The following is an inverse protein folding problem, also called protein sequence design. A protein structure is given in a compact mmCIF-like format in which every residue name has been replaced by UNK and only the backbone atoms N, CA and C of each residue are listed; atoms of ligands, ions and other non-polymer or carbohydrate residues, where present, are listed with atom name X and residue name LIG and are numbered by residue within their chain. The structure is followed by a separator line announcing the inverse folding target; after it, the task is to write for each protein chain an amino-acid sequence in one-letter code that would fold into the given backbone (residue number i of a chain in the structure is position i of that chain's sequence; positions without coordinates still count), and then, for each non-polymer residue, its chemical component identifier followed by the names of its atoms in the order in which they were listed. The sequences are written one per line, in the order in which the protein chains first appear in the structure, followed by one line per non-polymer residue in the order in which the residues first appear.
data_IF_367334519026
#
_entry.id   IF_367334519026
#
_cell.length_a   1.000
_cell.length_b   1.000
_cell.length_c   1.000
_cell.angle_alpha   90.00
_cell.angle_beta   90.00
_cell.angle_gamma   90.00
#
_symmetry.space_group_name_H-M   'P 1'
#
loop_
_entity.id
_entity.type
_entity.pdbx_description
1 polymer ?
#
# COMPACT_ATOMS: atom_id res chain seq x y z
N UNK A 1 -18.03 -11.85 17.67
CA UNK A 1 -16.69 -11.22 17.26
C UNK A 1 -15.77 -10.34 17.85
N UNK A 2 -16.31 -9.02 17.62
CA UNK A 2 -16.16 -7.82 18.64
C UNK A 2 -15.04 -8.43 19.48
N UNK A 3 -15.50 -8.53 20.40
CA UNK A 3 -14.80 -9.18 22.04
C UNK A 3 -13.21 -10.31 21.49
N UNK A 4 -13.46 -10.70 20.11
CA UNK A 4 -12.26 -11.83 19.87
C UNK A 4 -11.33 -10.64 19.12
N UNK A 5 -11.87 -9.36 18.55
CA UNK A 5 -11.01 -8.55 17.54
C UNK A 5 -10.09 -8.30 18.76
N UNK A 6 -10.75 -8.03 19.88
CA UNK A 6 -9.68 -6.57 21.00
C UNK A 6 -8.75 -8.17 21.43
N UNK A 7 -9.43 -8.66 21.82
CA UNK A 7 -8.15 -9.72 22.15
C UNK A 7 -7.11 -10.16 21.58
N UNK A 8 -7.75 -10.22 20.19
CA UNK A 8 -6.36 -10.53 19.53
C UNK A 8 -5.18 -9.54 19.45
N UNK A 9 -6.15 -8.12 19.17
CA UNK A 9 -5.40 -6.99 19.19
C UNK A 9 -4.39 -7.01 20.70
N UNK A 10 -4.54 -7.28 21.75
CA UNK A 10 -3.73 -7.17 22.76
C UNK A 10 -2.65 -8.81 22.17
N UNK A 11 -3.29 -9.51 22.04
CA UNK A 11 -2.17 -10.66 21.64
C UNK A 11 -0.87 -9.97 20.67
N UNK A 12 -1.30 -8.87 19.37
CA UNK A 12 -0.47 -8.52 18.62
C UNK A 12 0.07 -7.65 19.28
N UNK A 13 -0.04 -6.67 19.96
CA UNK A 13 0.66 -5.83 20.67
C UNK A 13 1.35 -6.61 22.45
N UNK A 14 1.12 -7.48 22.42
CA UNK A 14 2.25 -8.17 23.43
C UNK A 14 3.27 -8.87 22.46
N UNK A 15 3.51 -8.49 21.15
CA UNK A 15 4.75 -9.33 20.31
C UNK A 15 5.33 -8.50 19.71
N UNK A 16 5.75 -7.30 20.50
CA UNK A 16 6.77 -6.19 20.28
C UNK A 16 7.06 -5.89 18.30
N UNK A 17 5.92 -5.58 17.39
CA UNK A 17 6.10 -5.18 16.39
C UNK A 17 7.36 -6.52 15.58
N UNK A 18 7.20 -7.59 15.55
CA UNK A 18 7.94 -9.00 15.75
C UNK A 18 6.99 -9.80 14.55
N UNK A 19 7.00 -10.12 13.19
CA UNK A 19 6.80 -11.36 12.66
C UNK A 19 6.37 -12.36 12.94
N UNK A 20 5.36 -12.74 12.84
CA UNK A 20 4.75 -14.08 13.40
C UNK A 20 3.76 -14.77 12.56
N UNK A 21 4.19 -16.03 11.96
CA UNK A 21 3.04 -16.29 10.91
C UNK A 21 2.07 -17.12 11.94
N UNK A 22 2.05 -17.18 13.05
CA UNK A 22 0.78 -18.25 13.35
C UNK A 22 -0.29 -16.62 13.97
N UNK A 23 0.45 -15.47 14.19
CA UNK A 23 -0.56 -14.40 14.76
C UNK A 23 -0.93 -13.45 13.13
N UNK A 24 -0.40 -13.84 11.64
CA UNK A 24 -0.40 -13.33 10.51
C UNK A 24 -1.72 -14.46 10.15
N UNK A 25 -1.41 -15.74 10.16
CA UNK A 25 -2.86 -16.54 9.89
C UNK A 25 -4.14 -16.37 11.17
N UNK A 26 -4.18 -15.97 12.15
CA UNK A 26 -5.03 -15.31 12.88
C UNK A 26 -6.07 -14.17 12.47
N UNK A 27 -5.39 -13.32 12.16
CA UNK A 27 -5.72 -12.37 11.80
C UNK A 27 -6.21 -12.47 10.05
N UNK A 28 -5.89 -13.16 9.52
CA UNK A 28 -6.17 -13.45 8.14
C UNK A 28 -7.45 -14.39 8.15
N UNK A 29 -7.50 -15.68 9.07
CA UNK A 29 -8.35 -16.28 9.16
C UNK A 29 -9.85 -15.59 9.97
N UNK A 30 -9.31 -14.35 11.06
CA UNK A 30 -10.75 -13.56 11.66
C UNK A 30 -11.00 -12.86 10.15
N UNK A 31 -10.42 -12.19 9.93
CA UNK A 31 -11.02 -11.43 8.92
C UNK A 31 -12.04 -11.72 7.61
N UNK A 32 -11.38 -13.47 7.57
CA UNK A 32 -11.93 -14.38 6.69
C UNK A 32 -13.69 -14.60 7.13
N UNK A 33 -13.27 -14.64 8.54
CA UNK A 33 -15.18 -15.27 8.80
C UNK A 33 -15.91 -13.78 9.05
N UNK A 34 -15.00 -13.00 8.95
CA UNK A 34 -15.43 -11.87 9.22
C UNK A 34 -16.34 -10.83 7.68
N UNK A 35 -15.75 -11.45 6.79
CA UNK A 35 -16.30 -11.02 5.02
C UNK A 35 -17.00 -12.01 5.33
N UNK A 36 -17.28 -13.58 5.65
CA UNK A 36 -18.33 -14.95 5.51
C UNK A 36 -19.60 -14.13 6.58
N UNK A 37 -19.77 -13.15 7.45
CA UNK A 37 -20.50 -12.59 8.05
C UNK A 37 -20.90 -11.35 7.20
N UNK A 38 -20.52 -10.77 6.84
CA UNK A 38 -20.58 -9.15 5.60
C UNK A 38 -21.22 -9.51 4.40
N UNK A 39 -21.15 -11.54 3.99
CA UNK A 39 -21.59 -11.14 3.04
C UNK A 39 -22.73 -12.05 2.98
N UNK A 40 -23.29 -12.47 4.06
CA UNK A 40 -24.66 -13.74 4.14
C UNK A 40 -25.63 -12.92 3.87
N UNK A 41 -26.11 -11.61 4.69
CA UNK A 41 -27.42 -10.97 4.58
C UNK A 41 -26.63 -9.65 4.92
N UNK A 42 -28.23 -8.51 4.70
CA UNK A 42 -27.67 -7.33 4.69
C UNK A 42 -27.85 -6.77 6.11
N UNK A 43 -28.18 -8.16 7.22
CA UNK A 43 -28.08 -7.42 8.40
C UNK A 43 -26.84 -7.55 8.86
N UNK A 44 -26.69 -8.60 8.56
CA UNK A 44 -24.51 -9.38 8.66
C UNK A 44 -23.73 -8.03 8.10
N UNK A 45 -23.84 -7.52 6.53
CA UNK A 45 -23.33 -6.32 6.78
C UNK A 45 -22.59 -5.04 7.04
N UNK A 46 -24.41 -4.56 7.51
CA UNK A 46 -24.45 -3.68 8.60
C UNK A 46 -23.88 -3.89 9.81
N UNK A 47 -24.43 -5.03 10.46
CA UNK A 47 -23.38 -4.75 12.04
C UNK A 47 -22.03 -4.62 11.77
N UNK A 48 -21.47 -5.79 10.40
CA UNK A 48 -19.97 -5.50 10.38
C UNK A 48 -19.66 -4.34 9.98
N UNK A 49 -20.16 -3.35 9.30
CA UNK A 49 -19.56 -2.27 8.90
C UNK A 49 -19.50 -1.38 9.93
N UNK A 50 -20.95 -1.51 10.74
CA UNK A 50 -20.64 -0.36 12.30
C UNK A 50 -19.33 -1.02 13.35
N UNK A 51 -19.73 -2.24 13.51
CA UNK A 51 -18.53 -2.70 14.63
C UNK A 51 -17.05 -2.27 14.31
N UNK A 52 -16.75 -2.49 12.65
CA UNK A 52 -15.69 -2.57 12.30
C UNK A 52 -14.58 -1.84 11.81
N UNK A 53 -15.56 -0.94 10.73
CA UNK A 53 -14.72 0.07 10.19
C UNK A 53 -14.19 0.96 11.02
N UNK A 54 -14.37 1.62 12.18
CA UNK A 54 -13.77 1.58 12.94
C UNK A 54 -12.57 1.39 13.50
N UNK A 55 -12.21 0.20 14.04
CA UNK A 55 -11.38 -0.57 14.48
C UNK A 55 -10.62 -0.86 13.53
N UNK A 56 -10.49 -1.32 12.22
CA UNK A 56 -9.40 -1.79 11.40
C UNK A 56 -9.35 -0.31 10.76
N UNK A 57 -9.28 0.51 10.64
CA UNK A 57 -8.91 1.73 10.59
C UNK A 57 -7.84 2.13 11.82
N UNK A 58 -8.67 1.83 12.68
CA UNK A 58 -7.31 1.93 14.41
C UNK A 58 -6.57 1.16 14.00
N UNK A 59 -6.63 -0.25 13.47
CA UNK A 59 -5.18 -1.06 13.58
C UNK A 59 -4.25 -0.54 12.64
N UNK A 60 -5.11 0.01 10.94
CA UNK A 60 -4.48 0.64 10.02
C UNK A 60 -3.22 1.03 10.65
N UNK A 61 -3.62 2.29 11.33
CA UNK A 61 -2.87 3.36 11.92
C UNK A 61 -1.85 3.08 13.23
N UNK A 62 -1.90 1.94 13.71
CA UNK A 62 -1.21 1.92 14.77
C UNK A 62 0.27 1.22 14.92
N UNK A 63 1.09 1.76 14.89
CA UNK A 63 2.45 1.56 14.64
C UNK A 63 3.14 0.61 14.93
N UNK A 64 3.08 0.39 16.46
CA UNK A 64 3.19 -0.64 16.99
C UNK A 64 3.16 -2.09 16.40
N UNK A 65 2.33 -1.96 15.49
CA UNK A 65 1.17 -3.40 14.66
C UNK A 65 2.32 -3.84 14.09
N UNK A 66 2.57 -4.78 13.59
CA UNK A 66 3.66 -5.17 12.21
C UNK A 66 2.83 -4.94 10.72
N UNK A 67 3.60 -4.32 10.00
CA UNK A 67 3.24 -3.73 8.73
C UNK A 67 2.25 -4.44 8.19
N UNK A 68 2.61 -6.23 7.82
CA UNK A 68 1.94 -7.34 7.26
C UNK A 68 0.58 -7.55 7.91
N UNK A 69 0.53 -7.61 9.23
CA UNK A 69 -0.93 -7.75 9.96
C UNK A 69 -1.82 -6.00 9.46
N UNK A 70 -1.02 -4.54 9.49
CA UNK A 70 -1.56 -3.67 9.08
C UNK A 70 -1.96 -3.61 7.22
N UNK A 71 -1.12 -4.23 6.45
CA UNK A 71 -1.75 -4.49 5.30
C UNK A 71 -2.86 -6.02 4.95
N UNK A 72 -2.87 -6.48 5.82
CA UNK A 72 -3.93 -7.41 5.78
C UNK A 72 -5.31 -6.54 5.98
N UNK A 73 -5.45 -5.99 7.17
CA UNK A 73 -6.04 -4.99 7.77
C UNK A 73 -6.78 -3.81 6.79
N UNK A 74 -5.92 -3.17 6.12
CA UNK A 74 -5.90 -2.14 5.06
C UNK A 74 -7.02 -3.30 3.95
N UNK A 75 -6.17 -4.15 3.36
CA UNK A 75 -7.18 -5.04 2.44
C UNK A 75 -8.56 -5.43 2.91
N UNK A 76 -8.56 -6.03 3.66
CA UNK A 76 -10.19 -6.03 4.28
C UNK A 76 -10.89 -4.61 4.26
N UNK A 77 -10.50 -3.60 4.84
CA UNK A 77 -10.84 -2.22 5.07
C UNK A 77 -11.60 -1.91 3.52
N UNK A 78 -10.55 -2.27 2.78
CA UNK A 78 -10.93 -1.39 1.37
C UNK A 78 -12.20 -2.49 0.53
N UNK A 79 -12.24 -3.58 1.02
CA UNK A 79 -13.23 -4.62 0.55
C UNK A 79 -14.67 -4.40 1.88
N UNK A 80 -14.58 -3.68 2.70
CA UNK A 80 -15.38 -3.10 3.22
C UNK A 80 -16.43 -2.28 2.81
N UNK A 81 -15.16 -0.94 2.42
CA UNK A 81 -15.71 0.02 2.00
C UNK A 81 -16.08 0.45 0.37
N UNK A 82 -15.76 -0.87 0.28
CA UNK A 82 -16.65 -1.57 -1.72
C UNK A 82 -18.02 -0.82 -1.57
N UNK A 83 -18.45 -0.74 -2.44
CA UNK A 83 -20.03 -0.71 -2.41
C UNK A 83 -21.02 -0.41 -1.45
N UNK A 84 -20.33 0.27 -0.34
CA UNK A 84 -20.98 0.74 0.89
C UNK A 84 -22.48 1.82 0.43
N UNK A 85 -23.72 1.31 1.07
CA UNK A 85 -24.78 1.90 0.96
C UNK A 85 -24.42 3.32 1.73
N UNK A 86 -25.62 4.53 1.09
CA UNK A 86 -26.27 5.52 1.56
C UNK A 86 -25.88 5.10 2.82
N UNK A 87 -26.96 4.45 3.44
CA UNK A 87 -27.07 4.80 5.06
C UNK A 87 -25.87 4.21 5.76
N UNK A 88 -24.90 3.21 5.22
CA UNK A 88 -24.06 2.53 5.97
C UNK A 88 -22.78 3.95 6.10
N UNK A 89 -22.70 4.57 4.89
CA UNK A 89 -21.99 6.17 5.18
C UNK A 89 -21.87 7.17 6.11
N UNK A 90 -22.99 6.83 6.83
CA UNK A 90 -23.51 8.09 8.27
C UNK A 90 -22.17 7.10 9.27
N UNK A 91 -21.66 5.93 8.89
CA UNK A 91 -20.72 5.53 10.22
C UNK A 91 -19.27 6.70 9.81
N UNK A 92 -19.37 6.79 8.32
CA UNK A 92 -17.53 7.50 8.29
C UNK A 92 -18.08 8.98 8.47
N UNK A 93 -19.13 9.32 8.20
CA UNK A 93 -19.18 10.86 9.09
C UNK A 93 -19.27 11.01 9.96
N UNK A 94 -18.89 10.06 11.00
CA UNK A 94 -18.65 10.18 12.73
C UNK A 94 -17.09 11.42 12.99
N UNK A 95 -16.99 11.77 14.23
CA UNK A 95 -15.84 12.17 14.51
C UNK A 95 -14.40 11.88 14.62
N UNK A 96 -14.91 10.30 15.32
CA UNK A 96 -13.80 9.70 15.44
C UNK A 96 -13.53 9.26 14.02
N UNK A 97 -13.65 9.19 13.07
CA UNK A 97 -13.51 8.38 11.41
C UNK A 97 -12.96 9.66 11.40
N UNK A 98 -13.18 11.32 11.51
CA UNK A 98 -12.40 11.72 10.92
C UNK A 98 -10.84 12.05 11.21
N UNK A 99 -10.59 11.51 12.55
CA UNK A 99 -9.71 11.82 13.28
C UNK A 99 -8.57 10.78 13.01
N UNK A 100 -9.18 9.28 12.66
CA UNK A 100 -8.61 8.20 11.95
C UNK A 100 -8.26 8.61 10.27
N UNK A 101 -8.58 9.60 9.55
CA UNK A 101 -8.53 9.84 8.33
C UNK A 101 -7.14 10.71 8.73
N UNK A 102 -7.38 11.35 9.15
CA UNK A 102 -5.92 12.86 9.96
C UNK A 102 -5.01 11.28 9.81
N UNK A 103 -4.87 10.52 11.15
CA UNK A 103 -4.08 9.49 10.79
C UNK A 103 -3.37 8.97 9.90
N UNK A 104 -4.51 7.96 8.73
CA UNK A 104 -4.17 7.28 8.22
C UNK A 104 -3.55 8.39 7.08
N UNK A 105 -4.06 9.78 6.61
CA UNK A 105 -2.89 10.79 5.64
C UNK A 105 -1.52 10.68 6.24
N UNK A 106 -1.53 10.96 7.67
CA UNK A 106 -0.52 10.92 8.02
C UNK A 106 0.72 9.62 8.24
N UNK A 107 0.45 8.45 8.14
CA UNK A 107 0.33 7.16 7.68
C UNK A 107 1.11 6.98 6.47
N UNK A 108 0.77 7.82 5.28
CA UNK A 108 1.09 7.32 4.05
C UNK A 108 2.44 8.03 3.78
N UNK A 109 2.77 8.87 4.60
CA UNK A 109 4.54 9.65 4.79
C UNK A 109 5.02 8.34 5.02
N UNK A 110 4.94 7.48 6.16
CA UNK A 110 5.92 6.54 6.78
C UNK A 110 5.52 4.98 7.12
N UNK A 111 4.43 4.88 6.04
CA UNK A 111 4.03 3.70 5.66
C UNK A 111 5.41 2.51 5.44
N UNK A 112 6.21 2.78 4.69
CA UNK A 112 7.02 2.07 4.52
C UNK A 112 7.16 0.83 3.59
N UNK A 113 5.46 0.61 2.93
CA UNK A 113 5.53 -0.36 1.56
C UNK A 113 4.20 0.21 0.97
N UNK A 114 4.63 -0.07 -0.39
CA UNK A 114 4.32 0.99 -1.68
C UNK A 114 2.56 0.29 -1.45
N UNK A 115 2.26 -0.96 -1.36
CA UNK A 115 1.26 -1.22 -1.32
C UNK A 115 0.21 -1.14 -0.26
N UNK A 116 0.90 -0.73 0.83
CA UNK A 116 -0.21 -0.46 2.07
C UNK A 116 0.12 0.76 2.02
N UNK A 117 1.12 1.86 0.79
CA UNK A 117 0.65 3.18 0.96
C UNK A 117 -0.66 3.43 -0.07
N UNK A 118 -0.77 2.53 -1.03
CA UNK A 118 -1.90 2.40 -1.96
C UNK A 118 -2.92 2.33 -0.95
N UNK A 119 -3.06 1.07 -0.09
CA UNK A 119 -4.01 0.69 0.07
C UNK A 119 -4.66 2.11 1.28
N UNK A 120 -3.93 2.42 1.80
CA UNK A 120 -4.11 3.95 2.79
C UNK A 120 -4.69 4.70 2.03
N UNK A 121 -4.47 5.27 0.49
CA UNK A 121 -4.92 5.86 0.14
C UNK A 121 -6.09 5.36 -0.59
N UNK A 122 -6.32 4.15 -1.16
CA UNK A 122 -8.09 3.79 -2.07
C UNK A 122 -8.52 4.08 -0.43
N UNK A 123 -8.46 3.82 0.72
CA UNK A 123 -9.38 3.67 1.64
C UNK A 123 -9.86 5.04 2.30
N UNK A 124 -8.82 6.46 1.87
CA UNK A 124 -9.65 7.72 2.22
C UNK A 124 -10.08 8.07 0.77
N UNK A 125 -9.76 7.26 -0.18
CA UNK A 125 -10.57 7.95 -1.43
C UNK A 125 -12.13 7.16 -1.33
N UNK A 126 -12.42 6.19 -1.12
CA UNK A 126 -13.30 5.42 -0.76
C UNK A 126 -14.34 6.06 0.00
N UNK A 127 -13.96 6.23 1.44
CA UNK A 127 -14.48 7.13 2.27
C UNK A 127 -14.71 8.47 1.87
N UNK A 128 -14.50 9.48 1.22
CA UNK A 128 -14.95 10.81 0.94
C UNK A 128 -14.39 10.91 -0.71
N UNK A 129 -16.00 11.53 -1.21
CA UNK A 129 -16.06 12.32 -2.46
C UNK A 129 -14.54 13.60 -2.91
N UNK A 130 -14.37 13.36 -4.05
CA UNK A 130 -13.47 14.13 -4.51
C UNK A 130 -13.69 15.67 -3.88
N UNK A 131 -14.57 16.00 -3.70
CA UNK A 131 -15.01 17.14 -3.54
C UNK A 131 -14.61 17.38 -1.51
N UNK A 132 -14.89 16.50 -0.92
CA UNK A 132 -14.65 16.18 0.53
C UNK A 132 -13.00 16.21 0.48
N UNK A 133 -12.60 15.76 -0.67
CA UNK A 133 -10.68 15.68 -0.72
C UNK A 133 -10.11 16.52 -0.63
N UNK A 134 -10.96 18.00 -1.63
CA UNK A 134 -10.51 19.55 -1.60
C UNK A 134 -10.19 20.02 -0.59
N UNK A 135 -10.70 19.83 0.60
CA UNK A 135 -11.16 20.50 2.06
C UNK A 135 -10.58 19.59 2.58
N UNK A 136 -10.25 18.31 3.17
CA UNK A 136 -9.62 17.63 4.10
C UNK A 136 -8.06 17.13 3.97
N UNK A 137 -7.51 17.21 2.39
CA UNK A 137 -6.32 16.66 1.94
C UNK A 137 -5.30 17.96 3.16
N UNK A 138 -5.40 19.11 3.36
CA UNK A 138 -4.63 19.98 4.21
C UNK A 138 -4.44 19.81 5.53
N UNK A 139 -5.45 18.98 6.12
CA UNK A 139 -5.79 18.36 7.23
C UNK A 139 -5.03 17.09 7.02
N UNK A 140 -4.66 16.70 6.40
CA UNK A 140 -3.85 14.92 6.48
C UNK A 140 -3.00 15.12 6.14
N UNK A 141 -2.56 16.15 5.44
CA UNK A 141 -0.75 16.39 5.12
C UNK A 141 -0.17 17.77 5.42
N UNK A 142 0.69 17.68 6.43
CA UNK A 142 1.14 19.23 6.85
C UNK A 142 2.17 19.86 5.65
N UNK A 143 2.76 19.13 4.51
CA UNK A 143 3.11 19.87 3.55
C UNK A 143 1.76 19.84 2.45
N UNK A 144 1.83 21.25 1.91
CA UNK A 144 1.14 21.80 1.30
C UNK A 144 1.19 21.07 -0.55
N UNK A 145 2.38 21.40 -0.94
CA UNK A 145 2.38 19.81 -2.09
C UNK A 145 2.08 18.46 -2.19
N UNK A 146 2.15 17.97 -1.23
CA UNK A 146 1.57 16.73 -0.57
C UNK A 146 0.01 16.87 -0.60
N UNK A 147 -0.38 17.63 0.23
CA UNK A 147 -1.57 18.17 0.21
C UNK A 147 -2.18 17.98 -1.48
N UNK A 148 -1.85 19.06 -2.40
CA UNK A 148 -2.60 19.34 -3.45
C UNK A 148 -2.18 18.23 -4.40
N UNK A 149 -0.95 17.79 -4.45
CA UNK A 149 -0.95 16.44 -5.14
C UNK A 149 -2.20 15.05 -5.07
N UNK A 150 -2.34 15.26 -3.88
CA UNK A 150 -3.60 14.28 -3.29
C UNK A 150 -4.62 14.34 -3.44
N UNK A 151 -4.89 15.93 -3.90
CA UNK A 151 -6.62 16.46 -4.33
C UNK A 151 -6.33 16.12 -6.07
N UNK A 152 -5.59 15.80 -6.28
CA UNK A 152 -5.29 15.46 -7.83
C UNK A 152 -6.19 14.17 -8.17
N UNK A 153 -5.84 13.33 -7.59
CA UNK A 153 -6.24 12.06 -8.00
C UNK A 153 -8.15 11.91 -7.76
N UNK A 154 -8.45 11.33 -8.94
CA UNK A 154 -9.15 11.53 -9.41
C UNK A 154 -9.92 9.82 -9.19
N UNK A 155 -11.21 9.79 -8.72
CA UNK A 155 -11.89 8.32 -8.94
C UNK A 155 -11.75 7.46 -10.04
N UNK A 156 -11.75 8.33 -10.85
CA UNK A 156 -12.64 7.57 -12.19
C UNK A 156 -10.81 7.25 -12.67
N UNK A 157 -9.75 7.09 -12.54
CA UNK A 157 -8.53 6.81 -12.84
C UNK A 157 -7.36 6.70 -11.74
N UNK A 158 -7.93 6.00 -10.41
CA UNK A 158 -7.73 5.94 -9.39
C UNK A 158 -6.08 5.67 -9.64
N UNK A 159 -6.09 4.11 -10.28
CA UNK A 159 -5.04 3.51 -10.38
C UNK A 159 -3.21 4.28 -10.49
N UNK A 160 -3.70 5.00 -11.85
CA UNK A 160 -2.20 5.99 -12.41
C UNK A 160 -2.56 7.09 -11.60
N UNK A 161 -3.21 7.88 -11.54
CA UNK A 161 -3.11 9.06 -10.56
C UNK A 161 -2.75 8.69 -8.83
N UNK A 162 -2.78 7.84 -8.20
CA UNK A 162 -2.81 7.25 -6.88
C UNK A 162 -0.91 7.00 -7.51
N UNK A 163 -0.63 6.09 -8.11
CA UNK A 163 1.04 5.84 -8.62
C UNK A 163 1.66 7.34 -9.10
N UNK A 164 1.39 8.12 -9.66
CA UNK A 164 1.93 9.32 -9.43
C UNK A 164 1.95 10.16 -8.42
N UNK A 165 0.88 9.85 -7.35
CA UNK A 165 1.01 10.87 -6.04
C UNK A 165 2.07 10.27 -5.23
N UNK A 166 1.90 8.90 -5.30
CA UNK A 166 2.89 8.23 -4.74
C UNK A 166 4.17 7.74 -4.57
N UNK A 167 4.85 8.34 -5.99
CA UNK A 167 5.84 8.55 -6.59
C UNK A 167 6.39 10.03 -6.10
N UNK A 168 5.47 10.92 -6.29
CA UNK A 168 5.79 12.05 -5.80
C UNK A 168 6.31 12.38 -4.53
N UNK A 169 5.25 11.76 -3.92
CA UNK A 169 5.40 11.66 -2.54
C UNK A 169 6.76 10.87 -1.79
N UNK A 170 6.90 9.80 -2.37
CA UNK A 170 8.05 9.08 -1.78
C UNK A 170 9.18 10.05 -2.39
N UNK A 171 9.35 10.48 -3.56
CA UNK A 171 10.49 10.88 -3.72
C UNK A 171 10.51 12.64 -3.02
N UNK A 172 9.90 13.22 -2.77
CA UNK A 172 9.86 14.57 -2.10
C UNK A 172 10.62 14.52 -0.66
N UNK A 173 10.43 13.07 0.11
CA UNK A 173 11.12 12.20 1.22
C UNK A 173 12.20 12.61 1.08
N UNK A 174 13.32 12.72 -0.03
CA UNK A 174 14.30 12.27 -0.21
C UNK A 174 14.92 10.97 0.82
N UNK A 175 15.96 11.02 1.36
CA UNK A 175 17.04 10.27 2.19
C UNK A 175 15.88 9.58 3.53
N UNK A 176 14.85 10.01 3.82
CA UNK A 176 13.68 9.64 5.38
C UNK A 176 12.68 8.80 4.25
N UNK A 177 12.85 8.47 3.25
CA UNK A 177 11.55 7.95 2.45
C UNK A 177 11.95 6.52 2.72
N UNK A 178 10.63 5.76 3.09
CA UNK A 178 10.55 4.64 3.07
C UNK A 178 10.14 3.23 2.38
N UNK A 179 10.56 4.04 0.59
CA UNK A 179 9.32 3.72 -0.34
C UNK A 179 10.57 4.00 -1.25
N UNK A 180 11.33 3.52 -1.84
CA UNK A 180 12.22 3.69 -3.38
C UNK A 180 11.41 2.99 -4.19
N UNK A 181 11.29 3.58 -5.56
CA UNK A 181 10.65 3.14 -6.80
C UNK A 181 11.40 3.53 -8.19
N UNK A 182 11.56 2.46 -8.63
CA UNK A 182 12.87 2.28 -9.63
C UNK A 182 11.94 2.57 -11.34
N UNK A 183 11.84 2.91 -12.15
CA UNK A 183 11.89 2.33 -13.10
C UNK A 183 12.88 1.34 -13.75
N UNK A 184 12.39 -0.02 -14.05
CA UNK A 184 12.88 -1.22 -14.59
C UNK A 184 13.11 -1.12 -15.78
N UNK A 185 14.06 -1.98 -16.37
CA UNK A 185 13.82 -1.51 -18.01
C UNK A 185 13.49 -3.43 -18.66
N UNK A 186 13.53 -4.08 -17.63
CA UNK A 186 13.17 -5.57 -17.98
C UNK A 186 13.52 -6.52 -16.46
N UNK A 187 11.75 -7.37 -16.42
CA UNK A 187 12.64 -8.36 -15.23
C UNK A 187 12.04 -9.62 -16.13
N UNK A 188 13.06 -10.61 -15.80
CA UNK A 188 13.14 -12.16 -16.15
C UNK A 188 12.86 -13.15 -14.45
N UNK A 189 11.87 -14.09 -14.78
CA UNK A 189 11.94 -14.86 -13.67
C UNK A 189 13.33 -16.47 -14.50
N UNK A 190 14.25 -16.64 -13.81
CA UNK A 190 14.82 -16.82 -14.39
C UNK A 190 15.46 -16.78 -16.05
N UNK A 191 14.70 -17.27 -16.62
CA UNK A 191 14.84 -17.10 -18.61
C UNK A 191 13.88 -16.49 -19.29
N UNK A 192 12.52 -16.55 -18.06
CA UNK A 192 11.32 -15.97 -18.67
C UNK A 192 11.09 -14.67 -18.56
N UNK A 193 10.77 -13.73 -19.60
CA UNK A 193 10.58 -12.30 -19.65
C UNK A 193 9.28 -12.69 -18.92
N UNK A 194 8.78 -11.24 -17.58
CA UNK A 194 8.10 -10.88 -17.37
C UNK A 194 7.38 -9.45 -18.01
N UNK A 195 6.45 -9.70 -18.87
CA UNK A 195 5.94 -8.53 -19.65
C UNK A 195 5.18 -7.01 -18.48
N UNK A 196 5.82 -6.36 -19.01
CA UNK A 196 5.20 -4.75 -18.48
C UNK A 196 3.92 -4.77 -18.77
N UNK A 197 3.36 -3.88 -18.43
CA UNK A 197 1.68 -3.31 -18.69
C UNK A 197 2.31 -1.96 -19.19
N UNK A 198 1.40 -1.86 -20.67
CA UNK A 198 1.67 -0.92 -21.68
C UNK A 198 0.84 0.43 -20.95
N UNK A 199 -0.30 0.06 -19.89
CA UNK A 199 -0.82 1.71 -19.30
C UNK A 199 -0.05 2.35 -18.30
N UNK A 200 1.01 1.91 -17.47
CA UNK A 200 1.50 2.45 -17.19
C UNK A 200 3.06 3.26 -17.61
N UNK A 201 3.70 4.34 -17.39
CA UNK A 201 4.69 5.52 -18.27
C UNK A 201 5.63 4.61 -18.36
N UNK A 202 6.44 3.93 -17.07
CA UNK A 202 7.70 3.06 -16.81
C UNK A 202 6.87 1.40 -15.76
N UNK A 203 7.97 0.03 -16.09
CA UNK A 203 7.90 -0.72 -15.03
C UNK A 203 8.43 -0.70 -14.27
N UNK A 204 7.76 0.26 -13.22
CA UNK A 204 7.87 0.25 -11.79
C UNK A 204 8.28 -0.45 -10.67
N UNK A 205 9.08 -0.57 -9.93
CA UNK A 205 9.76 -1.39 -8.74
C UNK A 205 10.05 -0.78 -7.72
N UNK A 206 8.98 -1.22 -6.31
CA UNK A 206 9.02 -0.92 -5.31
C UNK A 206 10.11 -1.64 -4.44
N UNK A 207 10.88 -1.16 -3.42
CA UNK A 207 11.84 -1.59 -2.84
C UNK A 207 11.39 -1.04 -1.73
N UNK A 208 10.67 -1.95 -0.67
CA UNK A 208 9.74 -1.31 0.42
C UNK A 208 10.73 -1.67 1.76
N UNK A 209 11.49 -0.44 2.49
CA UNK A 209 12.11 -0.93 3.81
C UNK A 209 11.10 -1.13 5.05
N UNK A 210 10.10 -0.63 5.54
CA UNK A 210 8.81 -1.07 6.25
C UNK A 210 8.76 -2.64 6.58
N UNK A 211 8.41 -3.04 4.92
CA UNK A 211 8.22 -4.46 4.66
C UNK A 211 9.08 -5.68 4.27
N UNK A 212 10.40 -4.53 4.69
CA UNK A 212 11.35 -5.42 3.69
C UNK A 212 10.91 -6.58 2.67
N UNK A 213 11.15 -5.97 1.38
CA UNK A 213 10.41 -6.41 0.53
C UNK A 213 10.58 -5.89 -0.48
N UNK A 214 10.98 -6.36 -1.61
CA UNK A 214 10.57 -5.77 -3.26
C UNK A 214 9.32 -6.52 -3.91
N UNK A 215 8.49 -5.37 -4.33
CA UNK A 215 7.67 -5.62 -4.89
C UNK A 215 7.08 -5.02 -6.37
N UNK A 216 6.65 -5.73 -6.99
CA UNK A 216 6.18 -4.85 -8.95
C UNK A 216 4.66 -5.41 -8.98
N UNK A 217 3.74 -4.89 -9.96
CA UNK A 217 2.77 -5.04 -10.56
C UNK A 217 3.15 -5.80 -11.99
N UNK A 218 2.11 -6.60 -12.43
CA UNK A 218 2.28 -7.65 -13.37
C UNK A 218 1.32 -7.61 -14.04
N UNK A 219 0.08 -7.46 -15.32
CA UNK A 219 -0.95 -7.72 -16.05
C UNK A 219 -1.07 -9.28 -15.37
N UNK A 220 -2.66 -9.08 -15.21
CA UNK A 220 -3.37 -10.33 -14.91
C UNK A 220 -3.41 -11.02 -15.75
N UNK A 221 -3.55 -12.40 -16.23
CA UNK A 221 -4.31 -12.82 -17.32
C UNK A 221 -5.88 -13.44 -17.45
N UNK A 222 -6.38 -12.08 -16.53
CA UNK A 222 -7.72 -12.23 -16.82
C UNK A 222 -8.62 -11.05 -17.81
N UNK A 223 -10.06 -10.90 -18.03
CA UNK A 223 -10.40 -10.69 -18.87
C UNK A 223 -10.55 -8.92 -18.51
N UNK A 224 -10.96 -9.03 -17.25
CA UNK A 224 -10.62 -7.62 -16.28
C UNK A 224 -9.36 -6.90 -16.06
N UNK A 225 -7.95 -7.43 -17.00
CA UNK A 225 -6.88 -7.38 -16.78
C UNK A 225 -6.67 -6.51 -15.22
N UNK A 226 -7.04 -7.51 -14.70
CA UNK A 226 -6.72 -7.15 -12.77
C UNK A 226 -5.38 -6.95 -12.47
N UNK A 227 -4.43 -6.20 -12.37
CA UNK A 227 -3.09 -5.90 -11.49
C UNK A 227 -2.84 -7.33 -11.05
N UNK A 228 -2.01 -7.73 -11.07
CA UNK A 228 -1.39 -8.91 -9.41
C UNK A 228 0.08 -8.44 -9.22
N UNK A 229 -0.30 -8.22 -8.07
CA UNK A 229 1.28 -8.03 -7.14
C UNK A 229 2.07 -8.54 -6.71
N UNK A 230 3.28 -8.97 -7.49
CA UNK A 230 4.29 -9.74 -7.17
C UNK A 230 5.48 -8.84 -5.43
N UNK A 231 5.05 -9.56 -4.85
CA UNK A 231 5.88 -9.25 -3.94
C UNK A 231 7.17 -10.49 -3.22
N UNK A 232 8.71 -10.03 -3.41
CA UNK A 232 9.46 -10.65 -2.80
C UNK A 232 10.22 -10.69 -1.58
N UNK A 233 9.53 -10.76 -0.17
CA UNK A 233 9.92 -10.92 1.19
C UNK A 233 11.32 -11.01 1.56
N UNK A 234 11.82 -10.48 2.75
CA UNK A 234 13.58 -10.98 3.34
C UNK A 234 13.95 -12.30 3.53
N UNK A 235 12.76 -13.03 4.23
CA UNK A 235 12.35 -14.44 4.30
C UNK A 235 12.69 -14.88 3.30
N UNK A 236 12.22 -14.74 2.11
CA UNK A 236 12.59 -15.50 0.62
C UNK A 236 13.91 -15.64 -0.16
N UNK A 237 14.13 -14.38 -0.29
CA UNK A 237 15.71 -14.05 -0.69
C UNK A 237 16.63 -15.00 0.42
N UNK A 238 17.42 -16.17 -0.24
CA UNK A 238 18.78 -16.76 -0.02
C UNK A 238 20.00 -15.59 -0.25
N UNK A 239 20.20 -14.96 -1.29
CA UNK A 239 21.10 -14.11 -1.56
C UNK A 239 20.89 -13.09 -2.52
N UNK A 240 21.66 -12.32 -3.20
CA UNK A 240 21.61 -11.10 -4.02
C UNK A 240 23.12 -10.68 -4.78
N UNK A 241 22.90 -9.97 -5.55
CA UNK A 241 23.85 -9.17 -6.56
C UNK A 241 23.40 -8.52 -7.32
N UNK A 242 24.19 -6.96 -7.51
CA UNK A 242 24.81 -6.28 -8.15
C UNK A 242 25.95 -6.41 -8.66
N UNK A 243 25.45 -6.21 -10.51
CA UNK A 243 26.69 -6.58 -11.13
C UNK A 243 26.07 -5.16 -12.50
N UNK A 244 26.60 -4.61 -13.30
CA UNK A 244 26.55 -3.60 -14.52
C UNK A 244 26.86 -4.89 -15.47
N UNK A 245 26.17 -4.93 -16.13
CA UNK A 245 26.45 -5.76 -17.92
C UNK A 245 25.91 -5.48 -18.88
N UNK A 246 26.52 -4.80 -20.32
CA UNK A 246 25.86 -4.17 -21.21
C UNK A 246 25.22 -3.37 -21.27
N UNK A 247 25.59 -2.18 -20.68
CA UNK A 247 25.70 -0.72 -19.99
C UNK A 247 24.14 -1.15 -19.71
N UNK A 248 23.70 -2.21 -18.46
CA UNK A 248 22.65 -2.36 -17.80
C UNK A 248 23.12 -2.40 -16.36
N UNK A 249 22.69 -1.93 -15.67
CA UNK A 249 23.24 -2.48 -13.76
C UNK A 249 21.78 -3.83 -13.71
N UNK A 250 22.38 -4.55 -13.31
CA UNK A 250 21.25 -5.92 -13.10
C UNK A 250 21.45 -6.57 -12.10
N UNK A 251 19.94 -6.37 -11.20
CA UNK A 251 20.00 -7.23 -9.82
C UNK A 251 19.02 -8.69 -10.05
N UNK A 252 20.21 -9.54 -9.07
CA UNK A 252 19.82 -10.67 -9.17
C UNK A 252 20.15 -11.28 -7.62
N UNK A 253 18.22 -11.83 -7.67
CA UNK A 253 17.86 -12.43 -6.31
C UNK A 253 17.34 -13.64 -6.45
N UNK A 254 18.75 -14.61 -5.81
CA UNK A 254 18.37 -16.09 -5.44
C UNK A 254 17.29 -16.58 -4.42
N UNK A 255 16.23 -16.87 -5.16
CA UNK A 255 15.09 -17.34 -4.11
C UNK A 255 15.79 -18.53 -2.81
N UNK A 256 14.73 -18.84 -1.99
CA UNK A 256 14.99 -19.91 -0.64
C UNK A 256 14.01 -21.00 -2.17
N UNK A 257 13.26 -21.05 -2.26
CA UNK A 257 12.64 -21.71 -3.23
C UNK A 257 11.97 -21.41 -4.11
N UNK A 258 11.64 -22.44 -5.36
CA UNK A 258 10.85 -21.74 -6.27
C UNK A 258 9.43 -20.73 -6.47
N UNK A 259 9.30 -19.42 -6.84
CA UNK A 259 8.25 -18.82 -6.99
C UNK A 259 7.33 -18.91 -8.37
N UNK A 260 6.30 -18.72 -8.26
CA UNK A 260 5.26 -18.58 -9.61
C UNK A 260 5.28 -17.33 -10.09
N UNK A 261 4.88 -17.07 -11.37
CA UNK A 261 4.56 -15.63 -11.73
C UNK A 261 4.01 -15.61 -12.82
N UNK A 262 2.59 -15.79 -12.71
CA UNK A 262 1.56 -15.91 -13.59
C UNK A 262 1.80 -17.72 -14.26
N UNK A 263 2.08 -17.46 -15.01
CA UNK A 263 2.24 -19.58 -15.72
C UNK A 263 4.03 -19.71 -15.51
N UNK A 264 4.60 -19.25 -15.13
CA UNK A 264 6.30 -18.92 -15.31
C UNK A 264 6.76 -19.25 -13.43
N UNK A 265 7.69 -20.14 -13.12
CA UNK A 265 7.95 -20.85 -12.23
C UNK A 265 9.61 -20.61 -12.67
N UNK A 266 10.06 -20.34 -11.57
CA UNK A 266 11.44 -19.83 -10.82
C UNK A 266 12.21 -19.68 -10.13
N UNK A 267 13.53 -20.05 -9.87
CA UNK A 267 14.62 -20.05 -8.40
C UNK A 267 14.95 -18.13 -8.37
N UNK A 268 15.34 -17.44 -9.72
CA UNK A 268 15.93 -16.31 -9.51
C UNK A 268 15.19 -15.22 -10.25
N UNK A 269 15.32 -14.15 -9.54
CA UNK A 269 14.63 -13.25 -10.36
C UNK A 269 15.17 -12.43 -10.67
N UNK A 270 15.78 -11.85 -11.99
CA UNK A 270 16.92 -11.04 -12.85
C UNK A 270 16.03 -9.43 -13.02
N UNK A 271 16.20 -8.75 -12.40
CA UNK A 271 16.07 -6.88 -12.73
C UNK A 271 16.68 -6.04 -12.89
N UNK A 272 16.60 -5.78 -14.74
CA UNK A 272 17.51 -4.81 -15.35
C UNK A 272 17.28 -3.15 -14.94
N UNK A 273 18.25 -2.54 -15.01
CA UNK A 273 18.09 -0.63 -14.75
C UNK A 273 19.17 -0.26 -15.15
N UNK A 274 18.78 1.06 -15.62
CA UNK A 274 19.63 2.20 -15.69
C UNK A 274 20.79 1.99 -14.70
N UNK A 275 22.21 2.07 -15.53
CA UNK A 275 23.61 2.12 -14.66
C UNK A 275 23.55 3.33 -13.46
N UNK A 276 23.00 4.08 -13.95
CA UNK A 276 22.53 5.61 -13.02
C UNK A 276 22.17 5.45 -11.10
N UNK A 277 21.10 4.36 -11.28
CA UNK A 277 20.38 4.09 -10.42
C UNK A 277 21.05 2.95 -9.10
N UNK A 278 20.60 3.53 -7.51
CA UNK A 278 21.39 3.42 -6.72
C UNK A 278 20.82 1.95 -5.87
N UNK A 279 20.87 1.17 -6.65
CA UNK A 279 20.02 -0.09 -6.82
C UNK A 279 20.39 -0.48 -5.81
N UNK A 280 21.74 -0.92 -5.12
CA UNK A 280 22.93 -1.77 -4.14
C UNK A 280 22.22 -1.49 -3.06
N UNK A 281 22.38 0.13 -2.16
CA UNK A 281 22.42 0.06 -1.35
C UNK A 281 21.20 0.04 -0.69
N UNK A 282 20.02 0.22 -1.75
CA UNK A 282 18.95 0.46 -1.35
C UNK A 282 18.47 -1.42 -1.14
N UNK A 283 19.08 -2.00 -1.57
CA UNK A 283 18.94 -3.47 -1.83
C UNK A 283 19.18 -3.98 -0.76
N UNK A 284 20.85 -3.58 0.42
CA UNK A 284 21.01 -3.93 1.20
C UNK A 284 20.22 -3.37 2.47
N UNK A 285 20.18 -2.57 2.41
CA UNK A 285 18.62 -1.92 3.44
C UNK A 285 17.84 -3.03 3.69
N UNK A 286 17.11 -3.82 2.59
CA UNK A 286 15.87 -4.15 2.33
C UNK A 286 16.43 -5.75 2.90
N UNK A 287 17.72 -6.41 2.23
CA UNK A 287 17.48 -7.68 2.85
C UNK A 287 19.02 -8.18 3.27
N UNK A 288 19.41 -6.85 3.91
CA UNK A 288 20.66 -7.31 4.55
C UNK A 288 21.91 -7.20 3.60
N UNK A 289 23.66 -6.48 3.96
CA UNK A 289 24.48 -6.59 3.57
C UNK A 289 24.90 -7.89 3.67
N UNK A 290 25.13 -8.93 4.48
CA UNK A 290 25.86 -10.32 4.47
C UNK A 290 24.64 -11.61 3.61
N UNK A 291 23.67 -10.65 2.65
CA UNK A 291 22.97 -11.67 1.59
C UNK A 291 23.52 -11.19 0.33
N UNK A 292 24.54 -9.99 0.35
CA UNK A 292 24.95 -9.50 -1.01
C UNK A 292 25.87 -10.19 -0.78
N UNK A 293 26.03 -11.31 -2.22
CA UNK A 293 27.43 -12.19 -2.67
C UNK A 293 27.85 -11.62 -4.54
N UNK A 294 29.15 -11.18 -3.88
CA UNK A 294 29.90 -10.61 -5.67
C UNK A 294 29.30 -12.24 -6.34
N UNK A 295 28.65 -12.41 -7.36
CA UNK A 295 28.53 -13.37 -8.07
C UNK A 295 30.28 -13.34 -8.73
N UNK A 296 30.72 -14.40 -8.48
CA UNK A 296 32.26 -14.49 -9.44
C UNK A 296 31.59 -15.36 -10.82
N UNK A 297 31.58 -15.28 -12.01
CA UNK A 297 31.83 -15.73 -13.47
C UNK A 297 32.11 -17.21 -12.89
N UNK A 298 30.96 -18.40 -12.55
CA UNK A 298 31.46 -19.87 -11.77
C UNK A 298 31.93 -20.30 -13.44
N UNK A 299 33.06 -20.35 -14.18
CA UNK A 299 33.43 -20.95 -15.19
C UNK A 299 33.17 -22.25 -14.93
N UNK A 300 32.34 -22.36 -15.75
CA UNK A 300 31.56 -23.66 -16.40
C UNK A 300 33.06 -25.01 -16.87
N UNK A 301 33.33 -25.40 -15.73
CA UNK A 301 34.18 -26.83 -16.19
C UNK A 301 33.69 -27.60 -16.48
N UNK A 302 33.20 -27.61 -17.78
CA UNK A 302 32.86 -28.73 -18.34
C UNK A 302 33.71 -30.17 -17.91
N UNK A 303 32.53 -31.06 -17.25
CA UNK A 303 33.36 -32.36 -16.96
C UNK A 303 32.97 -33.38 -17.70
N UNK A 304 33.61 -34.28 -18.23
CA UNK A 304 32.89 -35.08 -19.58
C UNK A 304 31.73 -36.08 -18.71
N UNK A 305 31.15 -36.61 -19.97
CA UNK A 305 29.97 -37.92 -19.81
C UNK A 305 30.97 -39.01 -18.93
N UNK A 306 30.12 -39.12 -17.53
CA UNK A 306 30.49 -40.77 -17.06
C UNK A 306 28.70 -41.33 -17.30
N UNK A 307 29.12 -43.10 -17.63
CA UNK A 307 28.26 -43.88 -18.13
C UNK A 307 26.74 -44.06 -17.17
N UNK A 308 25.83 -44.52 -17.40
CA UNK A 308 24.89 -44.85 -16.77
C UNK A 308 24.79 -46.63 -16.43
N UNK A 309 24.50 -46.99 -15.36
CA UNK A 309 24.60 -48.26 -15.62
C UNK A 309 23.28 -48.67 -14.85
N UNK A 310 22.34 -49.86 -15.31
CA UNK A 310 21.18 -49.42 -13.92
C UNK A 310 20.92 -51.20 -13.19
N UNK A 311 20.29 -50.55 -12.10
CA UNK A 311 19.80 -51.78 -11.26
C UNK A 311 20.09 -51.32 -9.74
N UNK A 312 19.42 -51.72 -8.92
CA UNK A 312 17.71 -52.22 -8.75
C UNK A 312 17.34 -52.20 -6.94
N UNK A 313 16.80 -51.42 -6.30
CA UNK A 313 15.81 -52.03 -5.21
C UNK A 313 15.94 -50.93 -4.26
N UNK A 314 15.08 -50.32 -3.78
CA UNK A 314 14.09 -49.81 -2.54
C UNK A 314 14.84 -49.50 -1.08
N UNK A 315 15.05 -48.06 -0.97
CA UNK A 315 15.16 -47.62 0.85
C UNK A 315 13.99 -46.81 0.62
N UNK A 316 12.79 -47.25 1.09
CA UNK A 316 11.56 -46.53 1.85
C UNK A 316 12.10 -45.70 2.65
N UNK A 317 12.36 -43.93 2.59
CA UNK A 317 12.78 -43.14 3.33
C UNK A 317 11.01 -42.00 3.37
N UNK A 318 10.78 -42.61 4.54
CA UNK A 318 9.76 -41.96 4.89
C UNK A 318 10.02 -40.47 4.82
N UNK A 319 9.53 -39.69 4.54
CA UNK A 319 9.71 -37.69 4.04
C UNK A 319 8.72 -37.60 5.09
N UNK A 320 8.89 -36.74 6.48
CA UNK A 320 8.36 -36.01 7.03
C UNK A 320 8.25 -34.88 6.36
N UNK A 321 7.08 -34.39 6.16
CA UNK A 321 6.64 -33.22 5.34
C UNK A 321 6.83 -32.04 6.40
N UNK A 322 7.96 -31.52 5.84
CA UNK A 322 8.04 -29.88 6.77
C UNK A 322 7.73 -29.45 6.29
N UNK A 323 6.43 -28.66 6.83
CA UNK A 323 5.66 -27.43 6.11
C UNK A 323 6.52 -26.20 5.97
N UNK A 324 7.31 -26.19 5.01
CA UNK A 324 8.25 -24.62 4.71
C UNK A 324 7.17 -24.04 3.40
N UNK A 325 7.00 -22.73 4.09
CA UNK A 325 5.95 -21.98 3.38
C UNK A 325 6.36 -21.51 2.06
N UNK A 326 5.89 -22.00 1.04
CA UNK A 326 6.22 -21.07 -0.50
C UNK A 326 6.47 -19.67 -0.46
N UNK A 327 6.76 -19.14 -1.17
CA UNK A 327 7.32 -18.01 -1.66
C UNK A 327 5.61 -17.19 -1.60
N UNK A 328 5.10 -16.18 -0.88
CA UNK A 328 3.44 -15.93 -0.98
C UNK A 328 3.30 -15.05 -2.13
N UNK A 329 3.21 -15.57 -3.08
CA UNK A 329 2.59 -14.84 -4.30
C UNK A 329 0.77 -14.66 -3.45
N UNK A 330 0.71 -12.94 -2.91
CA UNK A 330 -0.37 -12.58 -3.19
C UNK A 330 -1.12 -12.28 -3.84
N UNK A 331 -1.71 -12.86 -4.37
CA UNK A 331 -3.10 -12.29 -5.27
C UNK A 331 -3.79 -11.44 -4.57
N UNK A 332 -2.50 -9.95 -4.14
CA UNK A 332 -3.51 -9.12 -3.70
C UNK A 332 -4.47 -8.27 -4.97
N UNK A 333 -5.50 -8.31 -4.78
CA UNK A 333 -5.91 -7.42 -5.94
C UNK A 333 -5.53 -5.77 -5.95
N UNK A 334 -5.88 -5.52 -7.07
CA UNK A 334 -5.73 -4.01 -7.18
C UNK A 334 -6.69 -3.41 -6.69
N UNK A 335 -6.41 -2.10 -6.63
CA UNK A 335 -8.23 -0.89 -5.77
C UNK A 335 -8.98 -1.52 -6.67
N UNK A 336 -9.96 -2.21 -5.87
CA UNK A 336 -11.34 -2.43 -7.17
C UNK A 336 -11.91 -1.11 -7.25
N UNK A 337 -12.19 -0.94 -8.94
CA UNK A 337 -12.81 0.08 -10.13
C UNK A 337 -13.56 1.02 -9.05
N UNK A 338 -12.46 2.10 -8.92
CA UNK A 338 -13.84 3.09 -8.22
C UNK A 338 -14.77 3.58 -8.93
N UNK A 339 -15.66 2.86 -8.76
CA UNK A 339 -17.07 3.75 -9.17
C UNK A 339 -17.35 5.34 -8.49
N UNK A 340 -17.88 6.22 -9.56
CA UNK A 340 -18.52 7.13 -9.04
C UNK A 340 -19.79 7.12 -8.05
N UNK A 341 -20.09 7.56 -7.38
CA UNK A 341 -20.56 7.88 -6.26
C UNK A 341 -22.19 8.37 -6.59
N UNK A 342 -22.06 9.12 -7.53
CA UNK A 342 -23.11 10.02 -8.41
C UNK A 342 -24.22 9.40 -9.68
N UNK A 343 -23.58 8.05 -9.70
CA UNK A 343 -24.47 7.14 -11.09
C UNK A 343 -25.71 6.76 -10.59
N UNK A 344 -26.58 6.78 -10.84
CA UNK A 344 -27.81 5.81 -10.43
C UNK A 344 -27.45 4.51 -10.91
N UNK A 345 -27.58 3.34 -10.43
CA UNK A 345 -27.67 1.95 -10.84
C UNK A 345 -28.04 1.69 -12.36
N UNK A 346 -27.41 1.15 -13.52
CA UNK A 346 -27.68 1.12 -14.57
C UNK A 346 -28.82 0.09 -14.50
N UNK A 347 -30.24 0.09 -14.84
CA UNK A 347 -31.12 -0.65 -14.99
C UNK A 347 -30.44 -1.83 -16.19
N UNK A 348 -30.52 -3.29 -15.79
CA UNK A 348 -30.36 -4.29 -16.68
C UNK A 348 -31.35 -4.22 -17.99
N UNK A 349 -30.23 -3.33 -18.79
CA UNK A 349 -30.66 -3.68 -20.65
C UNK A 349 -31.27 -5.38 -21.09
N UNK A 350 -32.26 -5.91 -20.79
CA UNK A 350 -32.43 -6.79 -21.92
C UNK A 350 -32.56 -6.59 -23.50
N UNK A 351 -31.61 -7.65 -23.60
CA UNK A 351 -31.18 -8.03 -25.26
C UNK A 351 -32.54 -8.04 -25.78
N UNK A 352 -33.24 -7.07 -26.52
CA UNK A 352 -34.43 -7.34 -27.49
C UNK A 352 -33.44 -7.25 -28.66
N UNK A 353 -33.86 -8.19 -29.78
CA UNK A 353 -33.35 -8.32 -31.10
C UNK A 353 -34.38 -7.82 -31.71
N UNK A 354 -34.15 -7.49 -32.85
CA UNK A 354 -35.29 -6.61 -33.98
C UNK A 354 -35.25 -5.50 -35.06
N UNK A 355 -34.47 -6.02 -36.42
CA UNK A 355 -34.54 -5.47 -37.76
C UNK A 355 -34.76 -4.16 -37.89
N UNK A 356 -34.00 -3.66 -38.60
CA UNK A 356 -33.65 -3.17 -39.89
C UNK A 356 -34.60 -1.59 -40.66
N UNK A 357 -33.55 -0.57 -40.79
CA UNK A 357 -33.99 0.24 -41.91
C UNK A 357 -34.13 1.65 -41.77
N UNK A 358 -33.73 2.42 -41.91
CA UNK A 358 -33.88 3.97 -42.76
C UNK A 358 -32.49 4.67 -42.73
N UNK A 359 -32.10 5.65 -44.01
CA UNK A 359 -30.80 6.23 -44.16
C UNK A 359 -32.16 7.67 -44.15
N UNK A 360 -31.01 8.39 -43.89
CA UNK A 360 -30.80 9.72 -44.35
C UNK A 360 -29.91 10.67 -44.26
N UNK A 361 -28.95 11.66 -45.05
CA UNK A 361 -27.57 11.79 -45.01
C UNK A 361 -28.44 13.28 -44.38
N UNK A 362 -27.00 14.51 -44.29
CA UNK A 362 -26.65 15.22 -43.30
C UNK A 362 -26.53 16.75 -43.20
N UNK A 363 -26.39 17.29 -42.21
CA UNK A 363 -26.37 18.78 -41.73
C UNK A 363 -25.02 19.40 -41.20
N UNK A 364 -24.17 19.56 -41.98
CA UNK A 364 -23.20 21.25 -41.73
C UNK A 364 -23.40 21.71 -40.48
N UNK A 365 -22.69 22.06 -39.37
CA UNK A 365 -22.55 23.56 -38.98
C UNK A 365 -21.03 22.84 -38.33
N UNK A 366 -20.31 24.88 -38.59
CA UNK A 366 -18.59 24.72 -38.27
C UNK A 366 -18.54 24.66 -36.88
N UNK A 367 -17.23 24.50 -36.21
CA UNK A 367 -16.47 25.19 -35.85
C UNK A 367 -16.22 25.09 -34.43
N UNK A 368 -14.97 24.09 -34.14
CA UNK A 368 -13.58 24.88 -33.62
C UNK A 368 -12.54 23.75 -33.29
N UNK A 369 -11.47 23.42 -33.74
CA UNK A 369 -10.19 22.63 -33.39
C UNK A 369 -9.77 22.82 -31.98
N UNK A 370 -9.14 22.19 -31.32
CA UNK A 370 -8.45 22.40 -29.89
C UNK A 370 -7.31 22.88 -29.65
N UNK A 371 -7.31 23.52 -28.44
CA UNK A 371 -5.92 23.75 -27.81
C UNK A 371 -5.69 22.79 -27.01
N UNK A 372 -4.49 22.01 -27.40
CA UNK A 372 -3.45 21.69 -26.70
C UNK A 372 -2.70 22.62 -25.82
N UNK A 373 -2.64 21.99 -24.18
CA UNK A 373 -2.35 22.55 -23.23
C UNK A 373 -0.66 21.29 -22.76
N UNK A 374 -0.11 21.25 -23.73
CA UNK A 374 1.29 20.77 -23.20
C UNK A 374 1.90 21.48 -22.45
N UNK A 375 1.96 20.98 -21.23
CA UNK A 375 2.48 21.90 -19.78
C UNK A 375 3.94 21.19 -19.64
N UNK A 376 4.96 22.03 -19.79
CA UNK A 376 6.55 22.28 -19.96
C UNK A 376 6.26 22.61 -18.76
N UNK A 377 7.08 21.48 -17.56
CA UNK A 377 7.50 22.00 -15.87
C UNK A 377 9.15 21.73 -15.76
N UNK A 378 9.30 23.26 -15.56
CA UNK A 378 10.62 23.27 -15.46
C UNK A 378 11.48 22.24 -14.68
N UNK A 379 12.18 21.40 -14.65
CA UNK A 379 13.16 20.88 -13.49
C UNK A 379 13.69 22.05 -12.82
N UNK A 380 13.52 22.14 -11.60
CA UNK A 380 14.12 23.30 -10.56
C UNK A 380 14.49 22.55 -9.72
N UNK A 381 15.98 22.21 -9.14
CA UNK A 381 16.91 21.48 -7.98
C UNK A 381 16.09 22.58 -7.22
N UNK A 382 15.62 22.10 -6.12
CA UNK A 382 14.89 22.78 -4.74
C UNK A 382 16.24 22.64 -4.11
N UNK A 383 17.23 22.73 -3.07
CA UNK A 383 18.55 22.79 -2.60
C UNK A 383 17.92 22.47 -0.83
N UNK A 384 19.12 21.01 -0.63
CA UNK A 384 18.57 20.20 -0.08
C UNK A 384 18.91 20.85 1.56
N UNK A 385 19.13 22.09 1.44
CA UNK A 385 19.37 22.89 2.84
C UNK A 385 18.03 23.81 2.89
N UNK A 386 17.28 24.12 1.71
CA UNK A 386 15.81 24.60 2.50
C UNK A 386 14.41 23.71 2.92
N UNK A 387 15.11 22.66 2.78
CA UNK A 387 13.96 21.53 3.38
C UNK A 387 14.60 21.19 4.85
N UNK A 388 15.65 21.37 5.14
CA UNK A 388 16.37 21.06 6.25
C UNK A 388 16.08 22.01 7.02
N UNK A 389 15.79 23.53 7.16
CA UNK A 389 14.98 24.12 7.84
C UNK A 389 13.90 24.59 8.16
N UNK A 390 13.12 23.57 6.92
CA UNK A 390 11.40 23.56 7.21
C UNK A 390 11.23 22.68 8.23
N UNK A 391 11.86 21.20 8.45
CA UNK A 391 12.05 20.41 9.14
C UNK A 391 12.19 20.59 10.30
N UNK A 392 13.75 21.18 10.78
CA UNK A 392 13.58 21.60 12.03
C UNK A 392 13.17 22.72 12.66
N UNK A 393 12.69 23.70 12.18
CA UNK A 393 11.32 24.80 12.41
C UNK A 393 10.59 23.78 13.09
N UNK A 394 9.67 23.12 12.13
CA UNK A 394 8.51 22.03 12.76
C UNK A 394 8.63 21.23 14.22
N UNK A 395 9.94 20.81 14.28
CA UNK A 395 10.14 19.97 15.54
C UNK A 395 10.46 21.40 16.87
N UNK A 396 10.82 22.65 16.33
CA UNK A 396 11.62 23.13 17.63
C UNK A 396 9.63 24.13 17.66
N UNK A 397 9.37 24.03 16.76
CA UNK A 397 7.87 24.56 17.33
C UNK A 397 6.64 22.94 18.43
N UNK A 398 6.59 21.87 17.92
CA UNK A 398 6.41 21.18 18.44
C UNK A 398 6.59 21.15 20.36
N UNK A 399 7.72 21.28 20.12
CA UNK A 399 8.90 21.51 21.70
C UNK A 399 8.37 22.23 22.61
N UNK A 400 8.32 23.96 21.69
CA UNK A 400 7.61 25.29 22.77
C UNK A 400 6.72 25.14 22.68
N UNK A 401 5.48 24.28 21.83
CA UNK A 401 3.84 24.18 22.43
C UNK A 401 3.74 23.44 23.54
N UNK A 402 4.85 22.54 23.53
CA UNK A 402 4.63 21.21 24.68
C UNK A 402 5.04 22.04 26.16
N UNK A 403 5.88 23.03 26.08
CA UNK A 403 6.46 23.39 27.31
C UNK A 403 5.53 24.71 27.79
N UNK A 404 4.72 25.19 27.55
CA UNK A 404 3.48 26.00 27.46
C UNK A 404 2.81 25.13 28.07
N UNK A 405 2.15 24.20 28.83
CA UNK A 405 1.13 23.80 29.14
C UNK A 405 1.27 23.11 30.86
N UNK A 406 2.17 23.94 31.44
CA UNK A 406 2.10 23.17 32.96
C UNK A 406 2.52 24.65 33.62
N UNK A 407 1.56 25.28 34.06
CA UNK A 407 1.08 26.13 35.31
C UNK A 407 -0.40 26.76 35.81
N UNK A 408 -0.18 25.74 37.24
CA UNK A 408 -0.80 25.92 38.13
C UNK A 408 -2.30 26.70 38.12
N UNK A 409 -3.57 25.37 38.35
CA UNK A 409 -4.16 26.29 38.97
C UNK A 409 -5.16 26.16 40.27
N UNK A 410 -4.43 27.52 40.74
CA UNK A 410 -4.91 28.19 42.58
C UNK A 410 -5.95 28.00 42.76
N UNK A 411 -6.05 26.51 43.42
CA UNK A 411 -7.59 26.90 44.44
C UNK A 411 -7.61 27.67 45.68
N UNK A 412 -8.21 28.91 45.74
CA UNK A 412 -8.49 29.74 47.18
C UNK A 412 -9.70 29.21 48.29
N UNK A 413 -9.51 29.04 49.11
CA UNK A 413 -10.87 29.06 49.89
C UNK A 413 -10.91 30.09 51.26
N UNK A 414 -11.89 30.20 51.71
CA UNK A 414 -12.55 31.11 52.55
C UNK A 414 -11.98 32.51 53.12
N UNK A 415 -12.80 33.49 53.19
CA UNK A 415 -13.24 34.59 54.33
C UNK A 415 -14.18 35.22 54.40
N UNK A 416 -15.30 34.69 55.52
CA UNK A 416 -15.76 36.04 55.90
C UNK A 416 -15.56 35.95 57.04
N UNK A 417 -15.66 37.54 57.36
CA UNK A 417 -16.25 37.72 59.01
C UNK A 417 -16.59 39.55 58.77
N UNK A 418 -17.84 39.95 59.13
CA UNK A 418 -17.97 41.06 60.02
C UNK A 418 -19.40 40.74 60.75
N UNK A 419 -18.86 41.09 61.83
CA UNK A 419 -20.25 40.76 63.18
C UNK A 419 -20.24 42.43 63.40
N UNK A 420 -21.22 43.00 62.60
CA UNK A 420 -21.91 44.05 64.10
C UNK A 420 -23.44 43.66 65.17
N UNK A 421 -23.13 44.00 66.53
CA UNK A 421 -24.13 43.72 67.21
C UNK A 421 -24.49 45.47 67.26
N UNK A 422 -25.84 45.12 67.45
CA UNK A 422 -26.94 45.95 68.31
C UNK A 422 -27.77 45.50 68.06
N UNK A 423 -28.82 44.50 69.29
CA UNK A 423 -30.44 45.13 69.79
C UNK A 423 -30.82 46.07 70.16
N UNK A 424 -32.42 46.59 71.03
CA UNK A 424 -33.46 46.39 69.91
C UNK A 424 -34.61 47.37 69.81
N UNK A 425 -35.21 47.65 69.23
CA UNK A 425 -36.67 48.20 69.32
C UNK A 425 -37.53 48.34 68.51
#
# INVERSE_FOLDING_TARGET
MVAWFEKIKEIILSHKNEKDEAMMNLIEDFFDVLMTVHDINNEGKMEVLEDFILRICALVVDMRIHICIRQEAIKKLNALLDNISRDARKIISKPEMLSLMIDMGKRILDAGDYDFQVGITEALCRMTSEKQRRELACQWFSMEFVANAFKGIKDSDFETDCRKFLNHVNGMLGDKRLVFTFPCLSVFLDKCEIPSDEKLDEFWIDFNLGSQSISFYIAGDDDDHQWETVSIPNDEVEAFSVEVKDAKKLLTLILKNTMNVGNKVGGQLLLYFDPSLEIIDVTKNIYGANKHRMIMPVKRKMSEATMVIPGTDKLTVKTLITNTSTPRIGRVKPPLKMVNSAEPPSVYKVKERGAKNAVSLPGSVEGRNPHSYQSDFPKSQITVSKVSEAIENDVNRNVLVKQNTNGDVDIIPDSQPVGKRDKPL
#
